data_IF_205259051878
#
_entry.id   IF_205259051878
#
_cell.length_a   1.000
_cell.length_b   1.000
_cell.length_c   1.000
_cell.angle_alpha   90.00
_cell.angle_beta   90.00
_cell.angle_gamma   90.00
#
_symmetry.space_group_name_H-M   'P 1'
#
loop_
_entity.id
_entity.type
_entity.pdbx_description
1 polymer ?
#
# COMPACT_ATOMS: atom_id res chain seq x y z
N UNK A 1 -19.27 -3.37 -3.70
CA UNK A 1 -17.55 -4.27 -3.37
C UNK A 1 -16.28 -3.58 -3.97
N UNK A 2 -15.13 -3.27 -3.39
CA UNK A 2 -14.27 -2.68 -3.89
C UNK A 2 -13.34 -3.27 -4.29
N UNK A 3 -13.40 -2.67 -5.71
CA UNK A 3 -12.52 -3.27 -6.90
C UNK A 3 -11.43 -2.18 -7.57
N UNK A 4 -10.82 -2.62 -8.87
CA UNK A 4 -9.50 -1.95 -9.25
C UNK A 4 -10.32 -0.34 -9.48
N UNK A 5 -10.86 0.03 -10.00
CA UNK A 5 -12.06 0.89 -10.01
C UNK A 5 -11.77 1.99 -8.75
N UNK A 6 -12.83 1.24 -7.90
CA UNK A 6 -12.93 2.26 -6.70
C UNK A 6 -11.32 2.49 -6.15
N UNK A 7 -10.12 1.81 -6.16
CA UNK A 7 -9.22 2.00 -5.63
C UNK A 7 -8.27 3.06 -6.69
N UNK A 8 -8.23 3.30 -7.63
CA UNK A 8 -7.54 4.06 -8.92
C UNK A 8 -8.56 5.46 -8.72
N UNK A 9 -9.55 5.51 -8.49
CA UNK A 9 -10.61 6.63 -7.67
C UNK A 9 -9.55 7.40 -6.86
N UNK A 10 -10.08 6.79 -5.80
CA UNK A 10 -9.51 6.41 -3.93
C UNK A 10 -7.93 6.90 -4.29
N UNK A 11 -7.14 6.47 -4.46
CA UNK A 11 -5.65 7.28 -4.82
C UNK A 11 -5.39 7.97 -6.08
N UNK A 12 -6.41 8.42 -6.83
CA UNK A 12 -6.05 9.32 -7.22
C UNK A 12 -5.24 10.52 -7.00
N UNK A 13 -5.33 11.48 -6.23
CA UNK A 13 -4.68 12.34 -5.47
C UNK A 13 -2.97 12.03 -5.53
N UNK A 14 -3.01 10.97 -5.22
CA UNK A 14 -1.08 10.43 -4.86
C UNK A 14 -0.58 10.02 -6.21
N UNK A 15 0.80 10.09 -6.70
CA UNK A 15 1.69 10.30 -7.42
C UNK A 15 1.65 9.06 -7.89
N UNK A 16 2.27 8.65 -9.17
CA UNK A 16 2.32 7.45 -9.58
C UNK A 16 3.28 6.34 -9.02
N UNK A 17 3.83 6.80 -8.34
CA UNK A 17 4.78 6.30 -7.27
C UNK A 17 5.53 7.07 -6.39
N UNK A 18 5.05 6.64 -5.58
CA UNK A 18 4.40 7.27 -3.44
C UNK A 18 5.84 6.48 -3.06
N UNK A 19 6.04 7.41 -2.08
CA UNK A 19 7.07 7.12 -0.96
C UNK A 19 6.50 6.09 0.27
N UNK A 20 7.22 5.91 1.15
CA UNK A 20 7.03 4.78 1.98
C UNK A 20 5.50 5.80 3.26
N UNK A 21 5.72 6.73 3.16
CA UNK A 21 5.05 7.59 4.41
C UNK A 21 3.18 8.06 3.46
N UNK A 22 3.43 8.17 2.12
CA UNK A 22 2.68 8.39 1.13
C UNK A 22 1.89 6.63 1.32
N UNK A 23 2.58 5.75 1.28
CA UNK A 23 1.78 4.33 1.49
C UNK A 23 1.19 3.87 2.40
N UNK A 24 1.63 4.67 3.64
CA UNK A 24 1.02 4.83 4.83
C UNK A 24 -0.23 5.41 4.95
N UNK A 25 -0.24 6.40 4.52
CA UNK A 25 -1.68 7.17 4.21
C UNK A 25 -2.67 6.43 3.67
N UNK A 26 -1.98 5.85 2.53
CA UNK A 26 -2.86 5.23 1.48
C UNK A 26 -3.85 4.08 1.88
N UNK A 27 -3.01 3.65 3.31
CA UNK A 27 -3.43 2.39 3.88
C UNK A 27 -4.20 2.83 5.50
N UNK A 28 -4.52 3.95 5.19
CA UNK A 28 -4.98 4.72 6.38
C UNK A 28 -4.55 4.70 7.15
N UNK A 29 -3.21 4.97 7.13
CA UNK A 29 -2.23 5.70 8.41
C UNK A 29 -1.54 4.53 9.29
N UNK A 30 -1.14 3.59 8.34
CA UNK A 30 -0.54 2.76 9.14
C UNK A 30 0.83 2.66 9.42
N UNK A 31 1.38 2.43 10.99
CA UNK A 31 2.65 2.99 11.18
C UNK A 31 3.83 2.58 10.48
N UNK A 32 4.68 3.16 10.85
CA UNK A 32 5.76 2.38 10.16
C UNK A 32 6.11 1.53 9.68
N UNK A 33 6.57 0.66 11.34
CA UNK A 33 6.91 -0.50 11.38
C UNK A 33 6.35 -1.71 10.72
N UNK A 34 4.63 -1.40 10.48
CA UNK A 34 3.88 -2.47 9.60
C UNK A 34 4.16 -2.27 8.21
N UNK A 35 3.96 -0.70 7.73
CA UNK A 35 4.22 -0.23 6.46
C UNK A 35 5.54 -1.50 5.94
N UNK A 36 6.60 -1.22 6.77
CA UNK A 36 8.05 -2.00 6.28
C UNK A 36 8.04 -3.42 6.24
N UNK A 37 7.30 -4.41 7.57
CA UNK A 37 6.75 -5.51 7.46
C UNK A 37 6.15 -6.19 6.05
N UNK A 38 5.19 -5.10 5.73
CA UNK A 38 4.86 -5.45 4.51
C UNK A 38 5.29 -5.86 3.11
N UNK A 39 6.37 -4.34 3.50
CA UNK A 39 7.34 -4.65 2.08
C UNK A 39 8.47 -5.62 1.84
N UNK A 40 9.13 -5.84 3.47
CA UNK A 40 9.89 -6.93 3.20
C UNK A 40 9.55 -8.16 3.32
N UNK A 41 8.12 -8.75 3.58
CA UNK A 41 7.64 -9.75 3.82
C UNK A 41 7.23 -10.10 2.09
N UNK A 42 7.40 -9.25 1.21
CA UNK A 42 7.41 -9.75 -0.39
C UNK A 42 6.22 -9.66 -0.95
N UNK A 43 5.16 -9.21 -0.14
CA UNK A 43 4.03 -9.03 -0.22
C UNK A 43 3.43 -7.92 -1.54
N UNK A 44 3.90 -7.18 -1.82
CA UNK A 44 4.14 -5.75 -2.53
C UNK A 44 5.79 -5.73 -3.27
N UNK A 45 5.09 -5.47 -4.73
CA UNK A 45 6.47 -4.84 -5.14
C UNK A 45 6.95 -3.50 -5.14
N UNK A 46 8.34 -3.16 -5.21
CA UNK A 46 8.95 -2.12 -4.81
C UNK A 46 10.10 -1.98 -4.97
N UNK A 47 10.58 -0.39 -5.02
CA UNK A 47 12.22 -0.35 -5.33
C UNK A 47 12.70 0.39 -3.97
N UNK A 48 13.99 -0.05 -3.89
CA UNK A 48 14.42 0.45 -2.20
C UNK A 48 15.93 1.47 -3.86
N UNK A 49 15.69 2.86 -3.22
CA UNK A 49 16.82 3.63 -3.87
C UNK A 49 17.36 4.85 -3.42
N UNK A 50 19.07 4.98 -2.86
CA UNK A 50 19.18 5.77 -2.30
C UNK A 50 18.43 5.85 -0.53
N UNK A 51 18.42 4.71 0.14
CA UNK A 51 17.73 4.11 0.92
C UNK A 51 16.28 4.87 1.72
N UNK A 52 15.56 4.89 -0.16
CA UNK A 52 14.59 5.57 0.00
C UNK A 52 13.72 4.41 -0.88
N UNK A 53 12.23 4.34 -0.05
CA UNK A 53 11.33 3.36 -0.71
C UNK A 53 10.62 4.12 -2.08
N UNK A 54 10.44 3.47 -3.18
CA UNK A 54 9.30 3.98 -4.14
C UNK A 54 8.56 2.69 -4.32
N UNK A 55 7.22 2.89 -4.44
CA UNK A 55 6.04 1.98 -4.41
C UNK A 55 5.51 2.80 -5.98
N UNK A 56 5.17 2.25 -6.79
CA UNK A 56 4.42 2.27 -7.91
C UNK A 56 2.94 2.66 -7.68
N UNK A 57 2.18 2.88 -7.60
CA UNK A 57 0.38 3.10 -7.17
C UNK A 57 0.52 2.02 -7.88
N UNK A 58 0.40 1.08 -9.14
CA UNK A 58 -0.53 0.25 -9.51
C UNK A 58 -0.30 -0.82 -8.24
N UNK A 59 1.30 -0.92 -8.31
CA UNK A 59 1.77 -2.33 -7.49
C UNK A 59 0.63 -1.89 -5.92
N UNK A 60 0.39 -1.04 -5.30
CA UNK A 60 -0.10 -0.70 -3.68
C UNK A 60 -1.97 -1.12 -4.47
N UNK A 61 -2.27 -1.01 -5.20
CA UNK A 61 -3.72 -1.08 -5.55
C UNK A 61 -3.38 -2.83 -5.78
N UNK A 62 -2.93 -3.32 -6.44
CA UNK A 62 -3.01 -4.95 -6.70
C UNK A 62 -2.59 -5.10 -5.51
N UNK A 63 -1.64 -4.93 -4.47
CA UNK A 63 -1.77 -5.00 -2.72
C UNK A 63 -3.37 -5.10 -2.07
N UNK A 64 -3.97 -4.43 -2.48
CA UNK A 64 -5.31 -3.89 -1.31
C UNK A 64 -6.32 -4.52 -1.86
N UNK A 65 -5.93 -5.33 -3.24
CA UNK A 65 -7.11 -6.38 -3.95
C UNK A 65 -6.25 -7.89 -3.64
N UNK A 66 -5.25 -7.89 -3.04
CA UNK A 66 -4.59 -9.05 -2.38
C UNK A 66 -5.36 -10.23 -1.41
N UNK A 67 -5.10 -11.20 -1.36
CA UNK A 67 -5.81 -11.96 -0.28
C UNK A 67 -5.25 -11.75 1.40
N UNK A 68 -3.85 -11.82 1.00
CA UNK A 68 -2.93 -10.97 2.37
C UNK A 68 -3.45 -10.23 2.78
N UNK A 69 -3.76 -8.58 1.76
CA UNK A 69 -4.02 -7.93 2.19
C UNK A 69 -5.99 -8.03 3.22
N UNK A 70 -6.67 -9.34 2.61
CA UNK A 70 -8.15 -9.03 2.75
C UNK A 70 -8.16 -9.76 4.35
N UNK A 71 -7.01 -10.62 4.55
CA UNK A 71 -6.32 -11.53 5.58
C UNK A 71 -6.11 -10.66 6.73
N UNK A 72 -5.19 -9.79 6.87
CA UNK A 72 -4.53 -8.83 7.87
C UNK A 72 -5.33 -7.37 8.07
N UNK A 73 -6.30 -7.20 7.52
CA UNK A 73 -6.91 -6.30 7.67
C UNK A 73 -7.06 -5.34 8.65
N UNK A 74 -7.74 -6.54 9.82
CA UNK A 74 -8.36 -6.34 10.97
C UNK A 74 -7.05 -5.96 11.68
N UNK A 75 -5.84 -7.12 11.34
CA UNK A 75 -4.80 -6.74 12.45
C UNK A 75 -3.56 -5.27 12.17
N UNK A 76 -3.97 -4.60 10.61
CA UNK A 76 -3.23 -3.48 10.50
C UNK A 76 -4.35 -2.02 10.53
N UNK A 77 -5.49 -2.57 11.24
CA UNK A 77 -6.51 -1.71 11.43
C UNK A 77 -6.81 -0.89 10.14
N UNK A 78 -6.66 -1.40 9.36
CA UNK A 78 -7.02 -0.50 8.40
C UNK A 78 -8.35 -0.02 7.48
N UNK A 79 -9.23 0.65 6.72
CA UNK A 79 -10.70 0.88 6.52
C UNK A 79 -10.67 1.43 4.95
N UNK A 80 -9.86 0.68 4.38
CA UNK A 80 -9.86 1.44 2.68
C UNK A 80 -9.52 -0.03 1.96
#
# INVERSE_FOLDING_TARGET
>A
MKNQEYYEQLFEPYPDVVTLDEFRAMLGGIGETTARKILHGKHIKYFFIRSTYRIPKVWVIEYVLSDHYAQYRQELKVQV
#
